data_IF_799872408630
#
_entry.id   IF_799872408630
#
_cell.length_a   1.000
_cell.length_b   1.000
_cell.length_c   1.000
_cell.angle_alpha   90.00
_cell.angle_beta   90.00
_cell.angle_gamma   90.00
#
_symmetry.space_group_name_H-M   'P 1'
#
loop_
_entity.id
_entity.type
_entity.pdbx_description
1 polymer ?
#
# COMPACT_ATOMS: atom_id res chain seq x y z
N UNK A 1 -3.86 7.55 -23.39
CA UNK A 1 -4.40 7.85 -22.08
C UNK A 1 -4.91 9.21 -21.73
N UNK A 2 -5.96 9.22 -21.19
CA UNK A 2 -6.55 10.42 -20.16
C UNK A 2 -6.49 10.31 -19.23
N UNK A 3 -6.25 11.12 -17.94
CA UNK A 3 -5.46 11.45 -16.56
C UNK A 3 -6.73 12.74 -15.96
N UNK A 4 -7.49 11.98 -14.89
CA UNK A 4 -8.03 12.71 -14.59
C UNK A 4 -8.22 12.86 -12.68
N UNK A 5 -8.35 13.68 -11.75
CA UNK A 5 -7.54 13.76 -10.90
C UNK A 5 -9.46 14.48 -10.17
N UNK A 6 -9.82 13.57 -9.16
CA UNK A 6 -10.94 13.27 -8.05
C UNK A 6 -10.32 13.85 -6.89
N UNK A 7 -11.08 15.00 -6.46
CA UNK A 7 -10.56 15.44 -4.93
C UNK A 7 -11.63 15.17 -3.99
N UNK A 8 -11.76 14.92 -2.93
CA UNK A 8 -12.44 14.36 -1.85
C UNK A 8 -12.80 15.57 -0.91
N UNK A 9 -11.25 16.22 -0.44
CA UNK A 9 -11.52 17.04 0.63
C UNK A 9 -10.38 18.90 0.10
N UNK A 10 -10.36 19.90 0.60
CA UNK A 10 -10.15 20.90 0.08
C UNK A 10 -9.18 21.64 1.23
N UNK A 11 -7.92 21.68 1.00
CA UNK A 11 -6.50 22.13 2.02
C UNK A 11 -6.85 23.55 1.93
N UNK A 12 -6.93 24.03 3.07
CA UNK A 12 -7.03 25.73 3.25
C UNK A 12 -5.73 26.77 3.35
N UNK A 13 -5.19 25.88 4.62
CA UNK A 13 -3.74 26.37 5.01
C UNK A 13 -2.87 25.06 4.37
N UNK A 14 -2.18 25.52 3.34
CA UNK A 14 -1.03 24.60 3.15
C UNK A 14 0.06 24.74 4.28
N UNK A 15 0.63 23.41 4.08
CA UNK A 15 1.86 23.21 5.16
C UNK A 15 2.82 23.76 4.81
N UNK A 16 3.21 25.04 5.31
CA UNK A 16 4.79 25.62 4.79
C UNK A 16 6.14 25.05 5.54
N UNK A 17 6.22 23.80 5.71
CA UNK A 17 7.18 22.89 6.03
C UNK A 17 7.25 21.28 5.73
N UNK A 18 7.86 20.67 5.39
CA UNK A 18 8.77 19.45 4.76
C UNK A 18 7.56 18.57 6.07
N UNK A 19 6.27 17.91 5.82
CA UNK A 19 5.48 16.92 6.56
C UNK A 19 6.36 15.85 7.46
N UNK A 20 7.60 15.89 7.16
CA UNK A 20 8.28 14.83 7.78
C UNK A 20 8.76 15.54 8.97
N UNK A 21 8.88 16.87 9.17
CA UNK A 21 9.19 17.66 10.15
C UNK A 21 8.10 17.68 11.54
N UNK A 22 7.01 17.99 11.16
CA UNK A 22 6.00 17.53 11.86
C UNK A 22 5.28 16.41 12.84
N UNK A 23 4.50 16.24 13.36
CA UNK A 23 4.18 15.21 14.49
C UNK A 23 2.41 15.31 14.39
N UNK A 24 2.04 14.12 14.75
CA UNK A 24 0.56 14.00 15.59
C UNK A 24 -0.22 15.13 16.13
N UNK A 25 0.46 15.67 17.08
CA UNK A 25 -0.37 16.76 18.13
C UNK A 25 0.04 17.85 17.09
N UNK A 26 1.38 18.43 16.15
CA UNK A 26 0.89 19.26 15.39
C UNK A 26 -0.13 19.62 14.14
N UNK A 27 -0.88 18.60 14.19
CA UNK A 27 -1.58 17.83 12.75
C UNK A 27 -2.85 18.24 13.27
N UNK A 28 -3.08 17.61 14.46
CA UNK A 28 -4.49 17.50 15.16
C UNK A 28 -4.73 18.88 15.80
N UNK A 29 -3.96 19.67 16.12
CA UNK A 29 -3.87 21.19 16.89
C UNK A 29 -4.31 22.15 15.45
N UNK A 30 -3.92 21.82 14.31
CA UNK A 30 -4.51 22.57 13.26
C UNK A 30 -6.00 22.40 12.76
N UNK A 31 -7.04 22.94 12.85
CA UNK A 31 -8.17 22.25 12.67
C UNK A 31 -8.33 22.08 10.90
N UNK A 32 -7.99 22.94 9.94
CA UNK A 32 -8.16 22.85 9.04
C UNK A 32 -6.83 21.45 8.91
N UNK A 33 -5.78 21.16 9.22
CA UNK A 33 -5.22 20.11 8.87
C UNK A 33 -5.77 18.49 8.99
N UNK A 34 -6.04 18.80 10.56
CA UNK A 34 -6.58 17.83 11.29
C UNK A 34 -7.88 17.38 10.26
N UNK A 35 -8.72 18.12 9.55
CA UNK A 35 -9.87 17.73 8.57
C UNK A 35 -9.59 17.21 7.33
N UNK A 36 -8.88 18.18 6.84
CA UNK A 36 -8.43 18.28 5.29
C UNK A 36 -7.39 17.58 4.60
N UNK A 37 -6.26 17.44 5.64
CA UNK A 37 -5.03 17.30 4.91
C UNK A 37 -4.85 15.82 5.07
N UNK A 38 -5.19 15.16 4.29
CA UNK A 38 -5.53 13.46 3.82
C UNK A 38 -5.16 13.11 3.11
N UNK A 39 -4.21 11.72 2.64
CA UNK A 39 -3.78 11.48 1.59
C UNK A 39 -4.37 10.09 1.03
N UNK A 40 -4.40 9.61 0.32
CA UNK A 40 -5.34 8.12 -0.62
C UNK A 40 -4.18 7.20 -0.47
N UNK A 41 -3.80 6.51 0.67
CA UNK A 41 -2.87 5.23 0.84
C UNK A 41 -3.36 4.11 0.81
N UNK A 42 -4.37 3.39 0.56
CA UNK A 42 -4.93 2.15 -0.18
C UNK A 42 -6.19 2.10 -1.06
N UNK A 43 -6.19 1.51 -2.09
CA UNK A 43 -7.02 1.25 -3.41
C UNK A 43 -7.40 -0.24 -3.30
N UNK A 44 -8.64 -0.20 -3.33
CA UNK A 44 -9.01 -1.48 -3.75
C UNK A 44 -10.42 -1.57 -4.55
N UNK A 45 -10.58 -2.09 -6.33
CA UNK A 45 -11.65 -2.17 -6.48
C UNK A 45 -12.63 -3.31 -6.37
N UNK A 46 -13.74 -2.89 -5.55
CA UNK A 46 -14.61 -3.94 -5.48
C UNK A 46 -16.06 -4.49 -6.73
N UNK A 47 -15.49 -4.95 -7.40
CA UNK A 47 -16.41 -5.71 -8.92
C UNK A 47 -17.66 -5.34 -9.31
N UNK A 48 -18.36 -6.13 -8.23
CA UNK A 48 -19.77 -6.60 -7.72
C UNK A 48 -20.48 -4.94 -7.52
N UNK A 49 -19.68 -4.23 -6.54
CA UNK A 49 -20.49 -2.90 -6.15
C UNK A 49 -19.92 -1.59 -7.66
N UNK A 50 -18.76 -2.05 -8.40
CA UNK A 50 -18.71 -1.24 -9.07
C UNK A 50 -17.88 -0.02 -8.54
N UNK A 51 -17.21 -0.12 -7.32
CA UNK A 51 -16.73 1.35 -6.56
C UNK A 51 -15.05 1.06 -6.22
N UNK A 52 -14.58 2.33 -6.18
CA UNK A 52 -13.30 2.09 -5.33
C UNK A 52 -13.35 2.66 -3.95
N UNK A 53 -12.87 1.41 -3.51
CA UNK A 53 -12.67 1.23 -1.50
C UNK A 53 -11.62 2.30 -1.23
N UNK A 54 -11.35 2.98 -0.83
CA UNK A 54 -10.26 4.04 -0.94
C UNK A 54 -9.91 4.29 0.75
N UNK A 55 -8.78 4.18 1.56
CA UNK A 55 -8.02 3.76 2.77
C UNK A 55 -7.77 5.18 2.69
N UNK A 56 -7.37 5.88 3.44
CA UNK A 56 -7.03 7.26 4.02
C UNK A 56 -6.46 7.04 5.30
N UNK A 57 -4.81 8.49 4.81
CA UNK A 57 -4.48 9.04 6.31
C UNK A 57 -5.36 10.01 6.11
N UNK A 58 -5.98 10.51 8.14
CA UNK A 58 -6.30 11.29 8.28
C UNK A 58 -6.70 11.96 9.62
N UNK A 59 -6.28 12.49 9.97
CA UNK A 59 -5.72 13.33 11.54
C UNK A 59 -7.47 12.91 12.17
N UNK A 60 -8.15 13.21 11.73
CA UNK A 60 -9.67 13.14 12.74
C UNK A 60 -10.21 11.80 12.40
N UNK A 61 -9.54 11.03 12.09
CA UNK A 61 -9.70 9.20 11.85
C UNK A 61 -11.27 8.80 10.96
N UNK A 62 -11.47 9.52 9.93
CA UNK A 62 -12.37 9.56 9.13
C UNK A 62 -11.60 8.71 7.66
N UNK A 63 -11.45 7.05 7.93
CA UNK A 63 -10.17 6.48 7.21
C UNK A 63 -10.90 5.95 6.17
N UNK A 64 -11.92 5.84 5.77
CA UNK A 64 -11.95 4.56 4.88
C UNK A 64 -13.77 5.27 4.09
N UNK A 65 -13.48 5.26 2.84
CA UNK A 65 -14.31 6.16 1.54
C UNK A 65 -14.77 4.68 0.56
N UNK A 66 -16.11 5.11 -0.13
CA UNK A 66 -15.91 4.42 -1.45
C UNK A 66 -16.20 5.58 -2.39
N UNK A 67 -15.44 5.60 -3.81
CA UNK A 67 -16.01 6.38 -5.08
C UNK A 67 -16.56 5.97 -6.34
N UNK A 68 -17.40 6.29 -6.29
CA UNK A 68 -18.36 5.97 -7.25
C UNK A 68 -18.10 6.84 -9.05
N UNK A 69 -16.88 5.71 -10.07
CA UNK A 69 -16.96 6.27 -11.14
C UNK A 69 -17.74 6.54 -11.77
N UNK A 70 -18.82 6.07 -11.66
CA UNK A 70 -20.26 6.58 -12.77
C UNK A 70 -20.94 8.06 -12.49
N UNK A 71 -20.79 8.85 -10.84
CA UNK A 71 -21.04 9.60 -11.28
C UNK A 71 -20.42 10.56 -10.67
N UNK A 72 -18.78 10.32 -10.25
CA UNK A 72 -17.72 11.02 -9.49
C UNK A 72 -17.77 11.53 -8.09
N UNK A 73 -18.55 10.76 -7.43
CA UNK A 73 -18.93 10.98 -6.29
C UNK A 73 -18.65 10.07 -4.91
N UNK A 74 -18.49 10.75 -3.90
CA UNK A 74 -17.51 10.02 -2.71
C UNK A 74 -18.88 9.57 -1.67
N UNK A 75 -18.69 8.45 -1.02
CA UNK A 75 -19.06 8.14 0.36
C UNK A 75 -18.45 7.48 1.10
N UNK A 76 -18.46 8.06 2.47
CA UNK A 76 -17.78 8.17 3.85
C UNK A 76 -18.75 6.35 4.48
N UNK A 77 -17.82 5.51 4.66
CA UNK A 77 -18.09 4.38 5.03
C UNK A 77 -17.96 4.48 6.82
N UNK A 78 -18.22 5.45 7.26
CA UNK A 78 -18.71 6.02 8.55
C UNK A 78 -17.48 5.60 9.75
N UNK A 79 -15.78 4.94 9.12
CA UNK A 79 -15.03 4.56 10.31
C UNK A 79 -14.80 5.30 11.42
N UNK A 80 -15.16 6.73 11.96
CA UNK A 80 -15.46 7.49 12.87
C UNK A 80 -16.11 7.36 13.96
N UNK A 81 -17.59 6.15 13.45
CA UNK A 81 -17.74 5.62 14.60
C UNK A 81 -17.23 4.90 15.39
N UNK A 82 -16.11 4.16 14.70
CA UNK A 82 -15.38 2.78 15.30
C UNK A 82 -14.30 3.09 15.34
N UNK A 83 -13.91 4.25 15.57
CA UNK A 83 -12.41 3.96 15.20
C UNK A 83 -11.35 5.24 16.49
N UNK A 84 -10.46 4.71 17.07
CA UNK A 84 -9.51 5.34 18.13
C UNK A 84 -8.73 6.24 17.90
N UNK A 85 -8.25 6.92 18.66
CA UNK A 85 -7.49 8.22 18.57
C UNK A 85 -6.11 8.26 17.95
N UNK A 86 -5.74 7.21 18.09
CA UNK A 86 -4.49 6.72 17.24
C UNK A 86 -4.39 6.11 15.59
N UNK A 87 -5.60 5.68 15.19
CA UNK A 87 -5.81 5.02 14.36
C UNK A 87 -5.82 6.69 13.53
N UNK A 88 -4.57 6.71 12.42
CA UNK A 88 -4.62 7.84 11.22
C UNK A 88 -4.33 7.64 10.28
N UNK A 89 -4.51 5.78 9.53
CA UNK A 89 -3.74 5.68 8.34
C UNK A 89 -4.61 4.30 8.11
N UNK A 90 -5.04 3.85 7.20
CA UNK A 90 -5.33 2.48 6.53
C UNK A 90 -4.32 2.42 5.23
N UNK A 91 -3.23 1.83 5.69
CA UNK A 91 -1.88 1.94 4.96
C UNK A 91 -1.85 0.75 4.05
N UNK A 92 -1.57 0.26 2.62
CA UNK A 92 -1.48 -0.57 2.43
C UNK A 92 -2.13 -1.43 2.51
N UNK A 93 -3.25 -1.73 3.12
CA UNK A 93 -3.76 -2.73 3.82
C UNK A 93 -5.36 -3.58 3.15
N UNK A 94 -6.12 -2.66 2.22
CA UNK A 94 -7.34 -2.78 1.92
C UNK A 94 -6.91 -4.17 0.91
N UNK A 95 -7.54 -5.51 1.26
CA UNK A 95 -7.42 -6.79 0.79
C UNK A 95 -9.05 -7.29 0.65
N UNK A 96 -9.85 -7.86 -0.75
CA UNK A 96 -11.01 -8.28 -1.09
C UNK A 96 -10.94 -9.39 -0.57
N UNK A 97 -11.94 -10.53 0.30
CA UNK A 97 -12.47 -11.31 0.42
C UNK A 97 -13.53 -11.81 -0.89
N UNK A 98 -13.26 -13.20 -0.84
CA UNK A 98 -14.21 -14.01 -1.66
C UNK A 98 -15.65 -13.47 -1.60
N UNK A 99 -16.27 -13.63 -0.47
CA UNK A 99 -17.40 -13.49 0.15
C UNK A 99 -17.97 -11.80 -0.19
N UNK A 100 -16.94 -10.69 -0.82
CA UNK A 100 -17.24 -9.54 -0.99
C UNK A 100 -16.47 -8.24 -0.13
N UNK A 101 -16.28 -9.08 1.35
CA UNK A 101 -15.99 -7.87 2.57
C UNK A 101 -14.73 -7.55 2.27
N UNK A 102 -14.08 -6.56 2.67
CA UNK A 102 -12.84 -6.22 2.87
C UNK A 102 -11.99 -6.38 3.99
N UNK A 103 -11.14 -6.56 3.89
CA UNK A 103 -10.41 -6.81 5.28
C UNK A 103 -9.19 -5.61 5.25
N UNK A 104 -9.04 -5.09 6.29
CA UNK A 104 -7.99 -4.15 6.80
C UNK A 104 -7.34 -3.79 7.96
N UNK A 105 -6.59 -3.04 7.78
CA UNK A 105 -5.41 -2.63 8.83
C UNK A 105 -4.92 -1.03 9.16
N UNK A 106 -5.11 -1.18 10.61
CA UNK A 106 -4.92 0.53 10.73
C UNK A 106 -3.17 0.75 11.32
N UNK A 107 -2.79 1.43 10.70
CA UNK A 107 -1.49 2.27 10.94
C UNK A 107 -1.46 3.59 11.55
N UNK A 108 -0.45 4.03 12.68
CA UNK A 108 -0.66 5.38 13.35
C UNK A 108 0.35 6.13 12.71
N UNK A 109 0.58 7.23 13.25
CA UNK A 109 1.92 8.62 13.29
C UNK A 109 2.23 9.31 14.15
N UNK A 110 1.42 8.27 15.33
CA UNK A 110 2.19 8.74 16.69
C UNK A 110 3.42 8.88 16.57
N UNK A 111 4.33 9.69 17.73
CA UNK A 111 5.63 9.65 18.05
C UNK A 111 5.89 8.34 19.58
N UNK A 112 7.15 8.12 19.35
CA UNK A 112 7.36 7.60 20.55
C UNK A 112 7.10 7.64 22.25
N UNK A 113 6.74 8.77 22.41
CA UNK A 113 6.67 9.10 23.66
C UNK A 113 4.92 8.96 23.69
N UNK A 114 3.54 8.96 22.64
CA UNK A 114 3.02 8.39 23.30
C UNK A 114 2.50 6.86 22.54
N UNK A 115 3.37 6.20 22.30
CA UNK A 115 3.57 4.95 21.53
C UNK A 115 3.47 3.77 22.64
N UNK A 116 3.60 3.86 24.02
CA UNK A 116 2.73 3.11 25.08
C UNK A 116 1.47 2.94 25.10
N UNK A 117 1.12 4.31 25.12
CA UNK A 117 -0.71 4.36 25.77
C UNK A 117 -1.24 4.31 24.70
N UNK A 118 -0.76 4.78 23.48
CA UNK A 118 -1.62 3.66 21.98
C UNK A 118 -1.64 2.32 22.12
N UNK A 119 -2.91 1.91 21.64
CA UNK A 119 -3.14 0.55 21.98
C UNK A 119 -2.65 -0.24 20.64
N UNK A 120 -2.34 0.52 19.84
CA UNK A 120 -1.78 -0.44 18.36
C UNK A 120 -2.57 -0.81 17.69
N UNK A 121 -2.39 -0.97 16.20
CA UNK A 121 -3.25 -1.16 15.13
C UNK A 121 -4.12 -2.54 15.00
N UNK A 122 -5.27 -2.54 14.48
CA UNK A 122 -6.58 -3.59 14.56
C UNK A 122 -6.16 -4.03 13.19
N UNK A 123 -7.10 -5.24 12.70
CA UNK A 123 -7.21 -5.74 11.95
C UNK A 123 -8.30 -5.80 11.44
N UNK A 124 -9.18 -5.86 10.62
CA UNK A 124 -11.27 -5.81 10.94
C UNK A 124 -11.73 -6.41 9.45
N UNK A 125 -12.35 -6.83 9.31
CA UNK A 125 -13.27 -6.65 8.12
C UNK A 125 -14.20 -5.86 8.08
N UNK A 126 -14.80 -5.61 7.23
CA UNK A 126 -15.77 -4.87 6.87
C UNK A 126 -16.82 -5.51 5.83
N UNK A 127 -18.38 -5.53 6.28
CA UNK A 127 -19.18 -6.04 5.71
C UNK A 127 -19.95 -4.73 5.26
N UNK A 128 -20.39 -4.87 3.75
CA UNK A 128 -21.11 -3.74 3.18
C UNK A 128 -22.51 -3.60 2.88
N UNK A 129 -23.17 -5.06 3.29
CA UNK A 129 -24.32 -5.67 2.57
C UNK A 129 -24.88 -4.81 4.67
N UNK A 130 -23.82 -4.96 5.68
CA UNK A 130 -24.86 -4.82 6.90
C UNK A 130 -23.86 -3.45 7.39
N UNK A 131 -23.14 -2.92 6.69
CA UNK A 131 -22.29 -1.48 7.04
C UNK A 131 -21.49 -1.53 8.38
N UNK A 132 -20.70 -3.31 8.46
CA UNK A 132 -20.43 -3.21 10.03
C UNK A 132 -18.79 -3.27 10.11
N UNK A 133 -18.24 -3.07 10.58
CA UNK A 133 -17.00 -2.90 10.99
C UNK A 133 -16.46 -4.18 12.14
N UNK A 134 -16.03 -5.27 11.92
CA UNK A 134 -15.65 -6.86 13.18
C UNK A 134 -14.12 -6.25 12.99
N UNK A 135 -14.03 -6.35 14.38
CA UNK A 135 -12.97 -6.56 14.51
C UNK A 135 -11.95 -7.90 14.86
N UNK A 136 -10.94 -8.12 14.53
CA UNK A 136 -10.59 -9.30 14.48
C UNK A 136 -9.43 -9.29 15.95
N UNK A 137 -8.37 -8.74 15.78
CA UNK A 137 -7.21 -8.37 17.05
C UNK A 137 -6.36 -7.24 16.38
N UNK A 138 -5.52 -6.99 17.13
CA UNK A 138 -4.38 -6.77 17.20
C UNK A 138 -3.19 -7.47 17.42
N UNK A 139 -2.33 -7.52 15.88
CA UNK A 139 -1.31 -8.55 15.78
C UNK A 139 -0.05 -8.43 16.84
N UNK A 140 0.30 -7.15 17.08
CA UNK A 140 1.45 -6.86 17.37
C UNK A 140 1.44 -5.62 18.64
N UNK A 141 0.74 -5.85 19.58
CA UNK A 141 0.55 -4.39 20.31
C UNK A 141 1.88 -4.08 21.16
N UNK A 142 2.19 -2.66 21.45
CA UNK A 142 1.69 -1.43 21.26
C UNK A 142 1.64 -1.20 19.64
N UNK A 143 2.20 -1.76 18.59
CA UNK A 143 2.35 -1.46 17.42
C UNK A 143 1.40 -1.21 16.23
N UNK A 144 1.82 0.28 15.58
CA UNK A 144 0.67 -0.37 14.68
C UNK A 144 1.25 -0.80 13.13
N UNK A 145 -0.12 -1.20 12.59
CA UNK A 145 0.33 -2.32 10.99
C UNK A 145 0.59 -1.34 10.42
N UNK A 146 1.91 -1.66 9.13
CA UNK A 146 2.07 -0.88 8.37
C UNK A 146 1.73 -1.49 6.69
N UNK A 147 1.25 -2.66 6.38
CA UNK A 147 0.65 -3.10 5.63
C UNK A 147 0.13 -4.83 5.39
N UNK A 148 -0.90 -5.38 5.00
CA UNK A 148 -1.16 -6.37 5.44
C UNK A 148 -1.25 -7.25 3.96
N UNK A 149 -0.90 -8.43 3.90
CA UNK A 149 -1.21 -9.45 3.06
C UNK A 149 -2.08 -10.31 3.23
N UNK A 150 -3.68 -10.90 2.22
CA UNK A 150 -4.34 -11.70 2.83
C UNK A 150 -3.86 -13.11 2.04
N UNK A 151 -3.67 -13.69 2.90
CA UNK A 151 -4.03 -15.64 2.36
C UNK A 151 -5.55 -15.89 2.64
N UNK A 152 -6.56 -15.93 2.07
CA UNK A 152 -7.77 -16.20 2.35
C UNK A 152 -7.96 -17.64 2.15
N UNK A 153 -7.54 -18.48 1.20
CA UNK A 153 -7.53 -20.32 0.93
C UNK A 153 -7.15 -20.70 2.78
N UNK A 154 -5.97 -19.95 3.42
CA UNK A 154 -5.61 -20.41 4.54
C UNK A 154 -6.21 -20.04 5.94
N UNK A 155 -7.07 -18.67 5.83
CA UNK A 155 -7.79 -17.75 7.03
C UNK A 155 -6.11 -17.45 7.66
N UNK A 156 -5.01 -16.69 6.83
CA UNK A 156 -4.15 -15.66 7.51
C UNK A 156 -4.27 -14.50 6.56
N UNK A 157 -3.10 -13.72 7.27
CA UNK A 157 -3.20 -12.36 7.23
C UNK A 157 -1.89 -12.54 7.61
N UNK A 158 -0.66 -11.98 6.61
CA UNK A 158 0.71 -11.62 6.94
C UNK A 158 0.90 -10.30 6.94
N UNK A 159 1.51 -9.70 8.03
CA UNK A 159 1.87 -8.31 7.50
C UNK A 159 2.97 -7.96 8.68
N UNK A 160 3.46 -6.79 8.78
CA UNK A 160 4.77 -6.05 9.49
C UNK A 160 4.26 -4.83 9.87
N UNK A 161 4.34 -4.77 11.44
CA UNK A 161 4.40 -3.45 12.41
C UNK A 161 5.28 -2.45 12.04
N UNK A 162 5.03 -1.11 12.88
CA UNK A 162 5.68 -0.09 12.91
C UNK A 162 5.50 0.68 13.98
N UNK A 163 6.73 1.50 14.82
CA UNK A 163 7.58 1.55 14.22
C UNK A 163 8.68 0.46 14.54
N UNK A 164 8.23 -0.77 15.43
CA UNK A 164 8.99 -2.10 15.58
C UNK A 164 8.57 -2.95 14.49
N UNK A 165 9.80 -3.25 13.67
CA UNK A 165 9.84 -3.63 12.21
C UNK A 165 9.77 -5.49 12.38
N UNK A 166 7.98 -5.69 12.95
CA UNK A 166 8.23 -7.56 13.09
C UNK A 166 7.03 -7.68 12.06
N UNK A 167 7.57 -8.67 11.10
CA UNK A 167 6.35 -9.43 10.77
C UNK A 167 5.72 -10.11 12.03
N UNK A 168 4.10 -9.98 11.32
CA UNK A 168 3.57 -11.70 11.79
C UNK A 168 2.41 -12.26 11.01
N UNK A 169 2.39 -13.73 11.53
CA UNK A 169 1.07 -14.09 10.80
C UNK A 169 -0.21 -14.28 11.78
N UNK A 170 -1.32 -13.82 11.27
CA UNK A 170 -2.34 -13.35 12.33
C UNK A 170 -3.56 -14.56 11.42
N UNK A 171 -3.73 -15.65 12.78
CA UNK A 171 -5.20 -16.49 12.06
C UNK A 171 -6.68 -15.72 12.28
N UNK A 172 -7.34 -15.33 11.06
CA UNK A 172 -9.01 -15.37 10.89
C UNK A 172 -9.58 -15.43 11.92
N UNK A 173 -9.42 -16.94 11.98
CA UNK A 173 -10.17 -17.88 13.16
C UNK A 173 -10.23 -17.61 14.77
N UNK A 174 -9.11 -18.31 14.81
CA UNK A 174 -9.17 -18.23 16.26
C UNK A 174 -8.63 -16.83 16.70
N UNK A 175 -8.19 -15.44 16.06
CA UNK A 175 -8.49 -14.19 16.17
C UNK A 175 -7.01 -14.21 16.65
N UNK A 176 -6.09 -14.79 16.49
CA UNK A 176 -4.53 -14.92 17.13
C UNK A 176 -3.49 -14.59 16.41
N UNK A 177 -2.18 -14.28 16.69
CA UNK A 177 -1.14 -13.75 16.54
C UNK A 177 -0.49 -15.69 16.47
N UNK A 178 -0.45 -15.92 15.23
CA UNK A 178 0.54 -17.38 15.33
C UNK A 178 1.71 -17.25 15.34
N UNK A 179 2.62 -16.13 14.53
CA UNK A 179 3.80 -16.02 14.50
C UNK A 179 4.29 -14.48 14.50
N UNK A 180 5.19 -14.25 15.04
CA UNK A 180 5.72 -12.80 15.37
C UNK A 180 7.21 -12.72 15.32
N UNK A 181 8.12 -11.94 14.78
CA UNK A 181 9.52 -11.83 14.31
C UNK A 181 9.58 -10.77 14.06
N UNK A 182 11.05 -9.99 14.93
CA UNK A 182 11.14 -8.99 14.08
C UNK A 182 12.67 -8.56 13.15
N UNK A 183 12.44 -8.48 11.95
CA UNK A 183 12.90 -9.04 10.82
C UNK A 183 13.67 -7.77 10.41
N UNK A 184 14.03 -6.73 10.82
CA UNK A 184 15.07 -4.99 10.45
C UNK A 184 15.02 -4.90 9.73
N UNK A 185 14.43 -4.91 8.85
CA UNK A 185 14.03 -3.82 7.69
C UNK A 185 12.33 -4.03 7.13
N UNK A 186 11.94 -2.92 7.05
CA UNK A 186 10.34 -2.85 6.62
C UNK A 186 10.16 -3.11 5.15
N UNK A 187 9.63 -3.85 4.27
CA UNK A 187 8.87 -3.41 2.89
C UNK A 187 7.11 -2.65 2.93
N UNK A 188 7.25 -2.02 1.90
CA UNK A 188 6.48 -0.70 1.93
C UNK A 188 4.65 -1.85 1.73
N UNK A 189 5.13 -2.82 0.89
CA UNK A 189 4.42 -3.75 0.48
C UNK A 189 4.43 -5.17 0.30
N UNK A 190 4.06 -6.51 0.94
CA UNK A 190 4.38 -7.77 0.88
C UNK A 190 3.32 -8.16 -0.12
N UNK A 191 3.97 -9.69 -0.71
CA UNK A 191 3.30 -10.75 -1.29
C UNK A 191 3.32 -12.34 -1.13
N UNK A 192 1.99 -12.41 -1.69
CA UNK A 192 2.35 -14.11 -0.67
C UNK A 192 1.91 -15.10 -2.41
N UNK A 193 2.91 -15.62 -2.60
CA UNK A 193 2.90 -16.55 -3.48
C UNK A 193 1.67 -17.77 -3.98
N UNK A 194 1.96 -18.08 -5.03
CA UNK A 194 1.08 -19.34 -5.13
C UNK A 194 0.62 -20.72 -4.09
N UNK A 195 1.63 -20.56 -3.40
CA UNK A 195 1.50 -21.76 -2.17
C UNK A 195 1.59 -20.92 -0.69
N UNK A 196 1.50 -19.77 -0.98
CA UNK A 196 0.68 -19.45 0.25
C UNK A 196 1.87 -18.51 1.31
N UNK A 197 2.99 -18.61 0.68
CA UNK A 197 4.42 -18.19 1.87
C UNK A 197 4.59 -16.97 1.25
N UNK A 198 4.46 -15.99 2.54
CA UNK A 198 4.91 -14.55 2.06
C UNK A 198 6.35 -13.74 2.27
N UNK A 199 7.01 -13.08 1.42
CA UNK A 199 7.61 -13.34 0.90
C UNK A 199 8.52 -11.37 1.27
N UNK A 200 9.64 -11.02 1.63
CA UNK A 200 10.26 -9.72 1.86
C UNK A 200 11.44 -9.94 2.11
N UNK A 201 11.79 -8.90 2.91
CA UNK A 201 13.43 -8.57 3.16
C UNK A 201 13.82 -8.68 4.98
N UNK A 202 15.06 -8.88 5.26
CA UNK A 202 15.56 -8.89 6.65
C UNK A 202 16.63 -8.36 6.53
N UNK A 203 17.10 -8.25 7.73
CA UNK A 203 18.48 -7.47 8.62
C UNK A 203 18.65 -6.33 7.98
N UNK A 204 18.75 -4.75 8.86
CA UNK A 204 18.87 -3.69 8.98
C UNK A 204 20.37 -3.15 8.43
N UNK A 205 21.01 -4.09 7.71
CA UNK A 205 22.38 -4.24 7.03
C UNK A 205 22.24 -4.60 5.80
N UNK A 206 21.99 -5.47 5.77
CA UNK A 206 22.37 -6.41 4.19
C UNK A 206 20.58 -6.41 3.54
N UNK A 207 19.55 -6.70 3.76
CA UNK A 207 18.23 -6.46 3.04
C UNK A 207 18.30 -7.38 2.15
N UNK A 208 19.07 -8.33 2.70
CA UNK A 208 18.48 -10.05 2.39
C UNK A 208 16.84 -10.60 2.31
N UNK A 209 16.78 -11.50 1.45
CA UNK A 209 15.65 -11.97 0.99
C UNK A 209 14.78 -12.90 2.07
N UNK A 210 13.53 -13.03 2.86
CA UNK A 210 12.78 -13.68 3.40
C UNK A 210 12.09 -14.85 3.36
N UNK A 211 11.43 -15.61 3.72
CA UNK A 211 10.38 -16.35 3.05
C UNK A 211 9.59 -16.98 4.40
N UNK A 212 8.52 -16.52 4.81
CA UNK A 212 7.26 -17.28 5.79
C UNK A 212 6.93 -18.47 4.99
N UNK A 213 6.71 -19.57 5.66
CA UNK A 213 6.50 -20.67 5.21
C UNK A 213 5.24 -20.85 6.63
N UNK A 214 3.91 -20.63 5.89
CA UNK A 214 2.76 -21.11 7.25
C UNK A 214 2.48 -22.45 7.60
N UNK A 215 2.66 -23.38 6.79
CA UNK A 215 3.06 -24.84 7.00
C UNK A 215 3.92 -25.27 7.55
N UNK A 216 4.94 -24.60 7.74
CA UNK A 216 6.53 -25.13 8.43
C UNK A 216 6.34 -24.20 9.60
N UNK A 217 5.40 -23.11 9.87
CA UNK A 217 5.35 -21.98 10.96
C UNK A 217 6.59 -20.97 11.13
N UNK A 218 7.38 -20.94 9.99
CA UNK A 218 8.82 -20.50 10.36
C UNK A 218 9.65 -19.75 9.29
N UNK A 219 10.48 -18.91 9.61
CA UNK A 219 10.78 -17.85 8.49
C UNK A 219 11.82 -18.43 7.95
N UNK A 220 12.26 -18.92 6.66
CA UNK A 220 13.54 -18.88 5.90
C UNK A 220 14.02 -17.91 5.29
N UNK A 221 15.48 -18.10 5.56
CA UNK A 221 16.65 -16.87 5.75
C UNK A 221 17.01 -17.44 4.69
N UNK A 222 17.55 -16.08 3.53
CA UNK A 222 18.13 -16.29 2.39
C UNK A 222 19.16 -15.26 2.74
N UNK A 223 20.65 -15.27 2.25
CA UNK A 223 22.06 -14.61 2.57
C UNK A 223 22.40 -13.72 1.57
N UNK A 224 21.52 -14.13 0.59
CA UNK A 224 21.28 -12.67 -0.67
C UNK A 224 20.27 -12.03 -0.79
N UNK A 225 20.09 -10.94 -1.54
CA UNK A 225 18.99 -9.70 -1.49
C UNK A 225 18.92 -9.41 -2.82
N UNK A 226 17.73 -8.18 -2.93
CA UNK A 226 17.57 -7.90 -4.13
C UNK A 226 19.09 -7.18 -4.78
N UNK A 227 18.86 -7.04 -6.44
CA UNK A 227 19.57 -5.96 -6.71
C UNK A 227 20.03 -4.43 -6.22
N UNK A 228 21.58 -4.17 -6.29
CA UNK A 228 21.42 -2.42 -5.75
C UNK A 228 20.27 -2.16 -4.40
N UNK A 229 20.15 -3.17 -3.59
CA UNK A 229 18.93 -3.08 -2.97
C UNK A 229 19.49 -1.87 -1.15
N UNK A 230 20.99 -1.19 -1.12
CA UNK A 230 21.69 -0.10 -0.17
C UNK A 230 21.34 1.18 -1.16
N UNK A 231 21.10 1.11 -2.10
CA UNK A 231 20.71 2.58 -2.91
C UNK A 231 19.00 3.17 -2.91
N UNK A 232 18.51 2.18 -2.16
CA UNK A 232 17.11 2.45 -2.18
C UNK A 232 16.62 1.93 -0.59
N UNK A 233 17.39 1.65 0.25
CA UNK A 233 16.77 2.05 2.08
C UNK A 233 16.59 3.31 2.23
N UNK A 234 15.84 2.90 3.22
CA UNK A 234 15.62 4.61 4.11
C UNK A 234 14.85 5.68 2.99
N UNK A 235 14.32 5.29 2.38
CA UNK A 235 14.04 6.78 1.11
C UNK A 235 12.77 7.06 1.73
N UNK A 236 12.50 6.23 1.95
CA UNK A 236 11.09 7.06 2.96
C UNK A 236 10.78 6.86 4.18
N UNK A 237 11.18 6.61 5.01
CA UNK A 237 11.81 7.01 6.86
C UNK A 237 12.60 5.81 6.53
N UNK A 238 13.75 6.25 7.88
CA UNK A 238 14.67 5.23 8.41
C UNK A 238 13.95 3.90 8.59
N UNK A 239 15.11 2.78 8.40
CA UNK A 239 14.75 1.43 8.18
C UNK A 239 14.24 1.17 7.26
N UNK A 240 13.25 1.74 6.37
CA UNK A 240 12.48 1.25 4.93
C UNK A 240 13.17 0.75 4.47
N UNK A 241 13.15 -0.71 3.88
CA UNK A 241 13.91 -1.63 2.98
C UNK A 241 13.89 -0.83 1.18
N UNK A 242 14.54 -2.17 0.55
CA UNK A 242 14.24 -1.92 -0.80
C UNK A 242 12.33 -2.30 -1.61
N UNK A 243 12.08 -2.63 -1.14
CA UNK A 243 10.54 -3.39 -1.23
C UNK A 243 10.01 -1.99 -1.27
N UNK A 244 9.35 -1.49 -2.58
CA UNK A 244 8.65 -0.38 -2.69
C UNK A 244 7.19 -1.15 -2.95
N UNK A 245 6.95 -2.02 -3.29
CA UNK A 245 5.97 -3.11 -3.75
C UNK A 245 6.22 -4.54 -4.19
N UNK A 246 5.42 -5.00 -3.74
CA UNK A 246 5.81 -6.84 -4.00
C UNK A 246 3.88 -7.06 -4.94
N UNK A 247 3.91 -7.99 -5.85
CA UNK A 247 2.72 -8.86 -6.50
C UNK A 247 3.35 -9.94 -6.70
N UNK A 248 1.86 -10.89 -6.01
CA UNK A 248 2.22 -12.21 -6.91
C UNK A 248 1.58 -12.67 -8.25
N UNK A 249 2.78 -12.78 -9.38
CA UNK A 249 2.26 -12.90 -11.12
C UNK A 249 1.56 -13.85 -11.22
N UNK A 250 1.05 -15.16 -10.33
CA UNK A 250 0.17 -16.05 -10.63
C UNK A 250 0.78 -17.24 -11.21
N UNK A 251 2.32 -16.88 -11.88
CA UNK A 251 3.41 -17.65 -12.83
C UNK A 251 4.38 -18.05 -12.06
N UNK A 252 4.58 -18.57 -10.77
CA UNK A 252 5.48 -18.95 -10.02
C UNK A 252 6.34 -18.11 -9.84
N UNK A 253 6.33 -16.55 -9.59
CA UNK A 253 6.91 -15.73 -9.53
C UNK A 253 6.66 -14.45 -8.55
N UNK A 254 7.55 -13.98 -7.90
CA UNK A 254 7.00 -12.70 -7.69
C UNK A 254 7.80 -11.35 -8.26
N UNK A 255 6.74 -11.00 -8.65
CA UNK A 255 7.41 -9.17 -9.04
C UNK A 255 7.68 -7.90 -8.17
N UNK A 256 8.67 -7.30 -8.18
CA UNK A 256 9.17 -6.74 -7.24
C UNK A 256 8.89 -5.08 -7.47
N UNK A 257 8.64 -3.99 -7.38
CA UNK A 257 8.58 -2.54 -7.49
C UNK A 257 9.77 -2.36 -6.25
N UNK A 258 11.15 -1.86 -6.72
CA UNK A 258 12.21 -1.68 -5.65
C UNK A 258 11.72 -0.11 -5.99
N UNK A 259 11.77 0.78 -4.82
CA UNK A 259 12.55 1.86 -4.05
C UNK A 259 13.79 2.57 -5.26
N UNK A 260 14.54 1.63 -5.91
CA UNK A 260 15.21 2.46 -6.72
C UNK A 260 14.63 2.53 -7.88
N UNK A 261 13.36 1.94 -8.46
CA UNK A 261 12.51 2.31 -9.91
C UNK A 261 12.81 1.45 -10.83
N UNK A 262 13.28 -0.04 -10.26
CA UNK A 262 13.68 -0.87 -10.75
C UNK A 262 12.58 -2.04 -10.63
N UNK A 263 12.38 -2.73 -11.98
CA UNK A 263 11.57 -4.38 -11.58
C UNK A 263 12.65 -5.26 -11.57
N UNK A 264 11.91 -6.24 -10.41
CA UNK A 264 12.70 -7.43 -10.61
C UNK A 264 12.05 -8.40 -10.57
N UNK A 265 12.25 -9.59 -10.29
CA UNK A 265 11.03 -10.69 -10.51
C UNK A 265 12.14 -11.93 -9.06
N UNK A 266 11.40 -12.51 -7.92
CA UNK A 266 11.80 -13.67 -7.60
C UNK A 266 11.14 -15.35 -8.11
N UNK A 267 11.82 -15.97 -8.36
CA UNK A 267 11.16 -17.50 -8.01
C UNK A 267 10.96 -18.08 -7.07
N UNK A 268 9.40 -18.13 -6.72
CA UNK A 268 9.41 -18.73 -5.59
C UNK A 268 9.81 -19.88 -4.69
N UNK A 269 10.03 -20.36 -5.74
CA UNK A 269 10.63 -22.14 -5.38
C UNK A 269 11.83 -22.16 -5.21
N UNK A 270 12.92 -20.84 -5.95
CA UNK A 270 14.55 -20.82 -6.22
C UNK A 270 14.72 -19.85 -5.02
N UNK A 271 14.18 -18.70 -5.17
CA UNK A 271 14.84 -17.47 -4.11
C UNK A 271 15.31 -16.89 -5.06
N UNK A 272 15.86 -17.46 -6.79
CA UNK A 272 16.70 -16.67 -7.33
C UNK A 272 15.72 -15.53 -8.05
N UNK A 273 16.64 -14.12 -8.36
CA UNK A 273 16.46 -13.06 -8.50
C UNK A 273 16.89 -12.86 -9.82
N UNK A 274 15.88 -11.83 -10.66
CA UNK A 274 16.00 -11.25 -11.97
C UNK A 274 15.78 -9.77 -11.90
N UNK A 275 16.58 -9.04 -12.58
CA UNK A 275 16.76 -8.14 -12.54
C UNK A 275 15.82 -7.63 -14.15
N UNK A 276 15.30 -7.43 -14.28
CA UNK A 276 13.68 -7.32 -15.58
C UNK A 276 13.36 -5.36 -16.37
N UNK A 277 14.24 -4.37 -15.37
CA UNK A 277 14.88 -3.38 -15.94
C UNK A 277 13.99 -2.29 -15.29
N UNK A 278 14.06 -1.20 -16.12
CA UNK A 278 13.63 -0.17 -15.33
C UNK A 278 12.90 0.58 -16.73
N UNK A 279 11.49 1.47 -16.20
CA UNK A 279 10.71 1.88 -17.30
C UNK A 279 11.29 3.27 -17.69
N UNK A 280 11.55 4.19 -16.61
CA UNK A 280 12.16 5.44 -16.34
C UNK A 280 13.19 5.53 -15.43
N UNK A 281 14.36 6.71 -15.61
CA UNK A 281 14.99 6.68 -14.75
C UNK A 281 15.11 7.00 -13.34
N UNK A 282 14.00 7.59 -12.57
CA UNK A 282 13.46 7.45 -12.26
C UNK A 282 13.41 6.52 -10.98
N UNK A 283 13.76 7.40 -9.17
CA UNK A 283 13.45 6.67 -8.26
C UNK A 283 11.62 5.98 -7.91
N UNK A 284 11.58 4.90 -7.06
CA UNK A 284 10.23 4.43 -6.52
C UNK A 284 9.94 3.95 -7.98
N UNK A 285 8.93 2.68 -7.60
CA UNK A 285 8.15 1.95 -8.16
C UNK A 285 6.94 1.01 -7.61
N UNK A 286 6.18 2.22 -6.95
CA UNK A 286 5.10 2.24 -5.96
C UNK A 286 4.00 1.26 -5.80
N UNK A 287 3.82 0.81 -6.90
CA UNK A 287 2.58 -0.18 -7.58
C UNK A 287 2.99 -1.02 -8.83
N UNK A 288 2.37 -1.75 -8.69
CA UNK A 288 2.30 -2.86 -9.58
C UNK A 288 0.44 -3.68 -9.99
N UNK A 289 -0.09 -3.61 -10.95
CA UNK A 289 -0.85 -4.47 -11.15
C UNK A 289 -1.12 -5.81 -12.45
N UNK A 290 -2.13 -6.20 -12.36
CA UNK A 290 -1.48 -7.54 -13.28
C UNK A 290 -3.00 -6.90 -14.36
N UNK A 291 -3.05 -6.02 -15.04
CA UNK A 291 -3.61 -5.96 -16.28
C UNK A 291 -5.00 -7.08 -16.89
N UNK A 292 -5.96 -7.09 -17.42
CA UNK A 292 -6.82 -7.87 -18.32
C UNK A 292 -6.56 -8.54 -18.98
N UNK A 293 -5.23 -8.00 -19.91
CA UNK A 293 -4.15 -8.47 -20.83
C UNK A 293 -3.22 -9.71 -20.54
N UNK A 294 -2.81 -9.41 -19.34
CA UNK A 294 -1.57 -10.38 -18.27
C UNK A 294 -0.61 -9.40 -18.36
N UNK A 295 -0.35 -8.45 -18.76
CA UNK A 295 0.81 -7.32 -18.27
C UNK A 295 0.68 -6.77 -17.29
N UNK A 296 1.82 -6.50 -16.66
CA UNK A 296 2.46 -5.62 -15.40
C UNK A 296 1.94 -4.36 -15.56
N UNK A 297 0.88 -3.74 -15.23
CA UNK A 297 0.87 -1.98 -15.08
C UNK A 297 1.43 -1.74 -13.34
N UNK A 298 2.06 -0.32 -13.72
CA UNK A 298 2.52 0.26 -12.78
C UNK A 298 2.99 1.73 -12.73
N UNK A 299 3.29 2.15 -11.53
CA UNK A 299 3.67 3.70 -11.48
C UNK A 299 5.69 4.04 -10.93
N UNK A 300 5.86 4.74 -11.79
CA UNK A 300 7.62 4.53 -11.69
C UNK A 300 7.35 6.21 -11.63
N UNK A 301 8.61 6.17 -10.46
CA UNK A 301 8.69 8.06 -9.86
C UNK A 301 7.92 8.25 -8.89
N UNK A 302 8.33 10.08 -8.31
CA UNK A 302 7.48 10.01 -6.92
C UNK A 302 8.02 11.84 -7.51
N UNK A 303 7.45 12.74 -6.58
CA UNK A 303 7.71 13.92 -6.51
C UNK A 303 7.28 15.10 -7.48
N UNK A 304 6.36 14.43 -8.29
CA UNK A 304 5.61 15.11 -9.99
C UNK A 304 6.30 14.59 -11.02
N UNK A 305 7.28 13.56 -10.76
CA UNK A 305 7.92 13.23 -11.90
C UNK A 305 7.68 11.39 -11.78
N UNK A 306 5.56 11.48 -12.37
CA UNK A 306 5.60 10.20 -12.30
C UNK A 306 4.98 9.31 -13.63
N UNK A 307 4.97 7.99 -13.54
CA UNK A 307 4.66 7.29 -15.24
C UNK A 307 3.98 6.10 -15.47
N UNK A 308 2.85 6.43 -15.65
CA UNK A 308 2.26 4.92 -16.15
C UNK A 308 2.93 4.17 -17.10
N UNK A 309 3.38 2.70 -16.76
CA UNK A 309 3.94 2.08 -17.83
C UNK A 309 2.96 0.72 -17.84
N UNK A 310 3.37 -0.19 -18.84
CA UNK A 310 3.30 -1.74 -19.04
C UNK A 310 4.32 -2.07 -18.98
N UNK A 311 4.76 -3.54 -18.45
CA UNK A 311 5.78 -4.89 -18.91
C UNK A 311 5.02 -5.74 -19.19
N UNK A 312 5.35 -6.36 -20.48
CA UNK A 312 4.88 -7.12 -20.86
C UNK A 312 6.13 -8.34 -20.51
N UNK A 313 4.94 -9.26 -19.62
CA UNK A 313 5.78 -10.84 -19.35
C UNK A 313 6.52 -11.65 -20.57
N UNK A 314 5.95 -11.55 -21.64
CA UNK A 314 6.50 -12.64 -22.31
C UNK A 314 7.58 -11.90 -23.78
N UNK A 315 7.46 -11.00 -23.84
CA UNK A 315 8.26 -9.91 -25.14
C UNK A 315 9.23 -9.59 -23.92
N UNK A 316 8.91 -9.37 -22.30
CA UNK A 316 10.19 -8.81 -21.76
C UNK A 316 10.85 -7.06 -21.95
N UNK A 317 9.37 -6.17 -21.95
CA UNK A 317 9.84 -5.36 -22.75
C UNK A 317 8.71 -4.22 -21.98
N UNK A 318 9.17 -2.95 -21.88
CA UNK A 318 8.70 -1.88 -21.21
C UNK A 318 7.49 -1.07 -22.12
N UNK A 319 6.51 -0.69 -21.79
CA UNK A 319 5.80 0.40 -22.31
C UNK A 319 5.24 1.61 -21.63
N UNK A 320 5.85 2.62 -22.07
CA UNK A 320 5.90 3.72 -21.04
C UNK A 320 4.69 4.58 -21.66
N UNK A 321 3.44 5.11 -21.32
CA UNK A 321 2.58 5.58 -21.58
C UNK A 321 2.26 7.19 -21.38
N UNK A 322 3.66 7.62 -20.58
CA UNK A 322 3.59 8.96 -20.30
C UNK A 322 3.55 9.74 -18.77
N UNK A 323 3.22 10.80 -18.80
CA UNK A 323 3.74 11.47 -17.08
C UNK A 323 1.67 11.55 -16.93
N UNK A 324 1.69 10.99 -15.52
CA UNK A 324 0.36 10.71 -14.66
C UNK A 324 0.22 12.90 -14.49
N UNK A 325 -0.19 13.88 -15.37
CA UNK A 325 -0.87 14.70 -15.16
C UNK A 325 -1.96 14.98 -15.87
N UNK A 326 -2.97 15.44 -14.74
CA UNK A 326 -4.66 16.07 -14.64
C UNK A 326 -4.71 16.82 -16.16
N UNK A 327 -5.85 16.22 -16.93
CA UNK A 327 -6.05 16.71 -18.66
C UNK A 327 -5.88 18.36 -18.67
N UNK A 328 -6.92 18.72 -17.19
CA UNK A 328 -7.29 20.01 -17.95
C UNK A 328 -6.66 21.14 -17.00
N UNK A 329 -6.19 20.76 -15.57
CA UNK A 329 -5.45 21.67 -14.87
C UNK A 329 -3.87 21.38 -15.37
N UNK A 330 -3.30 20.27 -16.09
CA UNK A 330 -1.53 20.16 -15.60
C UNK A 330 -0.70 20.09 -14.51
N UNK A 331 -1.78 19.40 -13.50
CA UNK A 331 -1.19 19.38 -12.15
C UNK A 331 -1.29 17.67 -12.39
N UNK A 332 0.67 17.60 -12.04
CA UNK A 332 1.19 16.25 -11.78
C UNK A 332 0.63 15.54 -10.46
N UNK A 333 0.29 14.08 -11.12
CA UNK A 333 0.56 13.11 -9.73
C UNK A 333 1.84 13.34 -8.60
N UNK A 334 1.89 14.27 -7.44
CA UNK A 334 2.93 13.84 -6.61
C UNK A 334 3.68 12.36 -6.13
N UNK A 335 2.97 12.03 -5.73
CA UNK A 335 3.77 10.25 -5.24
C UNK A 335 2.29 9.49 -4.87
N UNK A 336 2.83 8.80 -6.25
CA UNK A 336 1.65 6.99 -6.41
C UNK A 336 1.81 6.33 -5.23
N UNK A 337 1.27 6.10 -4.41
CA UNK A 337 0.84 5.35 -3.06
C UNK A 337 0.28 3.76 -2.98
N UNK A 338 -0.85 3.72 -4.11
CA UNK A 338 -1.50 2.57 -3.85
C UNK A 338 -2.18 2.61 -5.35
N UNK A 339 -2.66 1.36 -6.07
CA UNK A 339 -3.45 1.36 -7.71
C UNK A 339 -4.36 0.16 -7.69
N UNK A 340 -5.50 0.75 -8.32
CA UNK A 340 -5.81 -1.02 -8.67
C UNK A 340 -7.02 -0.71 -10.55
N UNK A 341 -7.07 -1.43 -10.72
CA UNK A 341 -7.45 -1.74 -12.22
C UNK A 341 -9.02 -1.50 -12.08
N UNK A 342 -9.78 -1.29 -12.51
CA UNK A 342 -11.24 -1.79 -12.69
C UNK A 342 -11.37 -2.24 -13.69
N UNK A 343 -12.76 -3.12 -14.00
CA UNK A 343 -13.62 -4.07 -14.89
C UNK A 343 -13.45 -3.61 -16.14
N UNK A 344 -13.39 -2.13 -15.96
CA UNK A 344 -13.84 -1.56 -17.36
C UNK A 344 -12.35 -1.17 -18.22
N UNK A 345 -11.29 -1.58 -17.44
CA UNK A 345 -10.10 -0.85 -17.86
C UNK A 345 -9.49 0.45 -17.45
N UNK A 346 -10.31 0.76 -16.50
CA UNK A 346 -9.70 1.81 -15.83
C UNK A 346 -8.86 2.09 -14.74
N UNK A 347 -7.85 2.65 -14.41
CA UNK A 347 -7.02 2.68 -13.24
C UNK A 347 -6.98 3.49 -12.17
N UNK A 348 -6.95 3.21 -11.07
CA UNK A 348 -7.09 4.48 -10.10
C UNK A 348 -5.91 4.65 -9.48
N UNK A 349 -5.02 5.51 -9.30
CA UNK A 349 -3.88 5.42 -8.21
C UNK A 349 -4.39 6.30 -7.03
N UNK A 350 -3.69 6.29 -5.94
CA UNK A 350 -4.02 7.16 -4.95
C UNK A 350 -3.05 7.76 -4.79
N UNK A 351 -2.69 9.48 -4.40
CA UNK A 351 -1.97 10.02 -4.03
C UNK A 351 -1.48 10.59 -2.70
N UNK A 352 -0.20 10.63 -1.99
CA UNK A 352 0.21 10.63 -0.80
C UNK A 352 1.14 11.71 -0.73
N UNK A 353 1.17 12.48 0.45
CA UNK A 353 2.37 12.92 1.12
C UNK A 353 2.49 14.42 0.47
N UNK A 354 1.85 14.95 -0.07
CA UNK A 354 1.48 16.43 -0.27
C UNK A 354 1.04 17.60 1.01
N UNK A 355 1.63 18.70 0.71
CA UNK A 355 1.84 19.64 1.63
C UNK A 355 0.85 20.78 1.64
N UNK A 356 0.92 20.73 0.03
CA UNK A 356 0.14 22.01 -0.15
C UNK A 356 -1.51 21.93 -1.17
N UNK A 357 -1.73 20.76 -1.30
CA UNK A 357 -3.04 20.27 -1.64
C UNK A 357 -3.70 18.90 -0.55
N UNK A 358 -4.34 17.93 -0.90
CA UNK A 358 -4.56 16.67 -0.60
C UNK A 358 -5.92 15.88 -1.03
N UNK A 359 -6.05 15.00 -0.82
CA UNK A 359 -7.53 14.21 -1.06
C UNK A 359 -7.44 13.92 -2.31
N UNK A 360 -6.30 13.52 -2.95
CA UNK A 360 -6.18 13.17 -4.44
C UNK A 360 -6.83 11.55 -4.76
N UNK A 361 -7.60 11.84 -6.28
CA UNK A 361 -7.83 10.12 -6.49
C UNK A 361 -7.64 9.90 -7.94
N UNK A 362 -6.52 9.46 -8.51
CA UNK A 362 -6.09 9.57 -10.28
C UNK A 362 -6.77 8.95 -10.66
N UNK A 363 -7.68 9.14 -12.03
CA UNK A 363 -8.40 7.80 -12.83
C UNK A 363 -7.64 7.99 -14.06
N UNK A 364 -6.62 7.58 -14.26
CA UNK A 364 -6.59 7.11 -15.91
C UNK A 364 -7.74 5.95 -16.66
N UNK A 365 -7.88 6.52 -18.24
CA UNK A 365 -8.83 6.21 -19.08
C UNK A 365 -7.94 5.82 -20.39
N UNK A 366 -8.52 4.99 -21.33
CA UNK A 366 -8.40 4.53 -22.95
C UNK A 366 -6.49 4.21 -22.34
N UNK A 367 -6.18 3.30 -21.73
CA UNK A 367 -4.49 2.66 -21.56
C UNK A 367 -5.03 1.37 -21.97
N UNK A 368 -5.82 0.79 -22.21
CA UNK A 368 -6.25 -0.74 -22.99
C UNK A 368 -6.69 -0.88 -23.96
N UNK A 369 -6.13 0.74 -24.34
CA UNK A 369 -6.86 0.52 -25.91
C UNK A 369 -6.14 0.14 -27.24
#
# INVERSE_FOLDING_TARGET
>A
MKVIAHRLRELSKPVAVPLATLGYRQFVAEPDWKRNLISTTSLLYHPERRRVVCGLTAFDTDLMYEFDPADQSWHSLDYPSVSEQYEIKIHRSLCLAGDGSVYGATAGLHREDDRLAAPGGRIFRYDFAESEYDFLGRPVPPDYIQTISLDESRGLIYGVSYPVFRFFAFDIHSRETRFEQYVGCLPHLMAVDDSGCAWSTWSSRTHHLFKYDPDENRIHFFYHGLPNAEEGVSLMFPGMGPIDMSLNGGDGFIYIGMTTGSLVRIDAQTAEVEYLGKPTPGKRMSVLEIGPDGRLYGVAGHMGQTWLFAYDRQEHAFEVFGHLRDEETGIPLFIAHDMCIANDGRIFIGETDTADRAAYLWECREVFR
#
